data_IF_484784458072
#
_entry.id   IF_484784458072
#
_cell.length_a   1.000
_cell.length_b   1.000
_cell.length_c   1.000
_cell.angle_alpha   90.00
_cell.angle_beta   90.00
_cell.angle_gamma   90.00
#
_symmetry.space_group_name_H-M   'P 1'
#
loop_
_entity.id
_entity.type
_entity.pdbx_description
1 polymer ?
#
# COMPACT_ATOMS: atom_id res chain seq x y z
N UNK A 1 -14.74 14.14 4.43
CA UNK A 1 -13.92 12.96 3.82
C UNK A 1 -12.54 13.92 3.48
N UNK A 2 -11.66 14.11 3.71
CA UNK A 2 -10.23 14.43 4.39
C UNK A 2 -9.81 14.02 2.18
N UNK A 3 -9.53 15.27 1.66
CA UNK A 3 -8.68 14.57 0.10
C UNK A 3 -7.37 14.95 0.48
N UNK A 4 -6.52 13.62 0.76
CA UNK A 4 -5.07 13.33 1.09
C UNK A 4 -4.52 13.53 -0.12
N UNK A 5 -4.39 14.89 -0.97
CA UNK A 5 -4.22 15.48 -2.38
C UNK A 5 -2.83 15.58 -2.14
N UNK A 6 -2.31 15.33 -1.19
CA UNK A 6 0.14 14.93 -1.16
C UNK A 6 0.17 13.87 -1.85
N UNK A 7 0.19 14.30 -3.03
CA UNK A 7 1.31 12.35 -3.68
C UNK A 7 2.75 12.60 -3.34
N UNK A 8 3.37 11.85 -3.19
CA UNK A 8 5.15 12.08 -2.54
C UNK A 8 5.45 10.82 -3.77
N UNK A 9 6.57 11.25 -3.53
CA UNK A 9 7.63 10.22 -4.94
C UNK A 9 8.88 10.07 -4.06
N UNK A 10 8.94 8.50 -4.04
CA UNK A 10 10.32 7.64 -3.60
C UNK A 10 10.86 7.20 -4.81
N UNK A 11 11.74 6.44 -4.53
CA UNK A 11 12.60 5.51 -4.92
C UNK A 11 13.03 3.91 -4.59
N UNK A 12 12.79 3.19 -4.68
CA UNK A 12 13.45 1.83 -4.10
C UNK A 12 13.55 0.03 -5.64
N UNK A 13 15.02 0.48 -4.88
CA UNK A 13 14.58 -1.37 -6.26
C UNK A 13 14.85 -0.87 -7.64
N UNK A 14 15.10 0.28 -8.15
CA UNK A 14 15.32 1.15 -9.42
C UNK A 14 13.63 1.18 -9.64
N UNK A 15 12.41 1.54 -8.77
CA UNK A 15 11.29 1.31 -9.09
C UNK A 15 11.01 3.13 -8.91
N UNK A 16 9.99 3.58 -9.36
CA UNK A 16 9.16 5.31 -9.23
C UNK A 16 8.27 4.61 -8.51
N UNK A 17 8.08 4.99 -7.28
CA UNK A 17 7.14 5.12 -6.15
C UNK A 17 6.27 6.77 -6.12
N UNK A 18 4.88 6.18 -6.53
CA UNK A 18 4.37 7.48 -5.89
C UNK A 18 3.13 7.01 -4.86
N UNK A 19 3.55 7.42 -4.17
CA UNK A 19 2.77 7.24 -2.11
C UNK A 19 1.53 8.67 -1.74
N UNK A 20 0.75 8.25 -1.38
CA UNK A 20 -0.65 8.79 -0.79
C UNK A 20 -0.09 9.09 1.12
N UNK A 21 0.80 8.30 1.13
CA UNK A 21 1.68 8.50 2.78
C UNK A 21 2.91 8.55 2.76
N UNK A 22 3.39 9.34 3.93
CA UNK A 22 4.67 9.73 4.11
C UNK A 22 5.62 8.17 4.21
N UNK A 23 6.36 8.13 3.63
CA UNK A 23 7.81 6.76 3.70
C UNK A 23 9.02 7.33 4.13
N UNK A 24 9.39 7.87 5.36
CA UNK A 24 11.12 8.13 5.59
C UNK A 24 11.67 7.91 5.74
N UNK A 25 11.44 6.72 5.45
CA UNK A 25 12.63 5.15 5.21
C UNK A 25 12.99 5.30 3.80
N UNK A 26 12.08 5.96 2.62
CA UNK A 26 12.29 5.38 1.46
C UNK A 26 13.27 6.90 0.94
N UNK A 27 14.10 6.80 0.04
CA UNK A 27 14.92 7.48 -0.90
C UNK A 27 13.90 8.72 -1.52
N UNK A 28 13.79 10.15 -1.46
CA UNK A 28 13.07 10.47 -2.22
C UNK A 28 13.53 10.43 -3.72
N UNK A 29 12.65 10.31 -4.83
CA UNK A 29 12.61 10.55 -5.99
C UNK A 29 12.89 11.80 -6.60
N UNK A 30 14.34 12.02 -7.03
CA UNK A 30 14.58 13.42 -8.05
C UNK A 30 14.65 13.70 -9.09
N UNK A 31 13.73 12.34 -9.98
CA UNK A 31 14.40 12.59 -11.15
C UNK A 31 12.61 13.24 -11.87
N UNK A 32 12.30 13.81 -13.20
CA UNK A 32 11.82 14.73 -14.18
C UNK A 32 10.55 13.71 -14.46
N UNK A 33 10.82 12.52 -14.55
CA UNK A 33 9.63 11.55 -14.85
C UNK A 33 8.45 12.03 -14.53
N UNK A 34 7.55 12.34 -15.04
CA UNK A 34 5.64 12.05 -14.77
C UNK A 34 5.27 10.85 -14.06
N UNK A 35 5.80 10.01 -14.85
CA UNK A 35 5.38 8.17 -14.37
C UNK A 35 5.73 7.91 -13.32
N UNK A 36 5.03 6.69 -12.80
CA UNK A 36 5.46 5.91 -11.72
C UNK A 36 4.94 4.69 -11.91
N UNK A 37 6.32 3.18 -11.52
CA UNK A 37 5.84 1.95 -11.78
C UNK A 37 4.74 1.46 -10.83
N UNK A 38 5.00 2.28 -9.45
CA UNK A 38 3.93 1.85 -8.65
C UNK A 38 3.39 2.86 -7.78
N UNK A 39 1.78 2.95 -7.65
CA UNK A 39 0.83 3.57 -7.25
C UNK A 39 0.97 2.93 -5.26
N UNK A 40 1.51 3.24 -3.95
CA UNK A 40 1.05 3.64 -2.87
C UNK A 40 -0.57 4.29 -2.28
N UNK A 41 -1.65 3.69 -2.43
CA UNK A 41 -2.97 4.48 -2.17
C UNK A 41 -3.77 4.32 -0.61
N UNK A 42 -4.49 4.99 -0.14
CA UNK A 42 -5.27 4.93 1.16
C UNK A 42 -6.35 4.51 0.84
N UNK A 43 -7.64 3.01 0.73
CA UNK A 43 -8.29 3.00 0.19
C UNK A 43 -9.44 2.09 0.91
N UNK A 44 -10.53 1.32 0.90
CA UNK A 44 -11.17 0.02 0.82
C UNK A 44 -10.73 -1.07 0.87
N UNK A 45 -9.90 -2.11 1.37
CA UNK A 45 -9.50 -3.31 1.21
C UNK A 45 -10.44 -4.35 1.61
N UNK A 46 -10.99 -4.81 0.43
CA UNK A 46 -11.71 -6.49 1.15
C UNK A 46 -10.77 -7.38 1.73
N UNK A 47 -11.76 -8.17 2.45
CA UNK A 47 -11.45 -9.43 3.30
C UNK A 47 -10.90 -10.62 2.60
N UNK A 48 -11.60 -10.35 1.40
CA UNK A 48 -11.41 -11.68 0.31
C UNK A 48 -11.21 -11.15 -0.82
N UNK A 49 -10.66 -11.86 -2.07
CA UNK A 49 -10.35 -12.06 -3.21
C UNK A 49 -11.72 -12.88 -3.59
N UNK A 50 -12.09 -12.68 -4.73
CA UNK A 50 -13.41 -13.21 -5.51
C UNK A 50 -13.57 -14.42 -6.23
N UNK A 51 -12.22 -14.64 -6.13
CA UNK A 51 -12.10 -16.55 -6.61
C UNK A 51 -10.34 -16.59 -6.68
N UNK A 52 -9.59 -17.01 -5.25
CA UNK A 52 -8.54 -17.03 -5.23
C UNK A 52 -8.25 -18.27 -5.57
N UNK A 53 -6.81 -18.51 -6.43
CA UNK A 53 -6.34 -19.43 -7.23
C UNK A 53 -5.08 -20.21 -5.95
N UNK A 54 -5.25 -19.42 -5.09
CA UNK A 54 -4.44 -19.80 -3.88
C UNK A 54 -5.08 -19.12 -2.37
N UNK A 55 -5.08 -19.90 -1.53
CA UNK A 55 -5.23 -19.20 -0.22
C UNK A 55 -4.54 -19.83 0.84
N UNK A 56 -3.88 -19.34 1.91
CA UNK A 56 -3.63 -19.54 2.94
C UNK A 56 -4.00 -18.72 3.76
N UNK A 57 -3.17 -19.18 5.47
CA UNK A 57 -3.60 -18.18 6.43
C UNK A 57 -3.94 -16.86 6.79
N UNK A 58 -2.52 -16.24 5.74
CA UNK A 58 -1.88 -14.51 5.55
C UNK A 58 -2.23 -14.20 4.34
N UNK A 59 -2.32 -15.13 3.11
CA UNK A 59 -2.85 -14.60 1.74
C UNK A 59 -3.47 -15.45 0.71
N UNK A 60 -4.34 -14.48 -0.30
CA UNK A 60 -5.06 -15.01 -1.04
C UNK A 60 -4.50 -14.20 -2.58
N UNK A 61 -4.15 -15.06 -3.40
CA UNK A 61 -3.67 -14.70 -4.68
C UNK A 61 -4.24 -15.26 -6.31
N UNK A 62 -4.82 -14.40 -6.91
CA UNK A 62 -5.37 -14.33 -8.25
C UNK A 62 -4.74 -13.97 -9.49
N UNK A 63 -4.87 -13.87 -10.79
CA UNK A 63 -4.15 -13.21 -11.34
C UNK A 63 -4.51 -11.92 -11.25
N UNK A 64 -3.53 -11.06 -11.25
CA UNK A 64 -3.42 -9.73 -11.38
C UNK A 64 -3.70 -9.19 -9.81
N UNK A 65 -3.87 -9.54 -8.70
CA UNK A 65 -4.27 -9.33 -7.37
C UNK A 65 -3.54 -10.37 -6.33
N UNK A 66 -2.76 -9.90 -5.39
CA UNK A 66 -2.13 -10.34 -3.94
C UNK A 66 -3.27 -9.77 -2.88
N UNK A 67 -3.42 -10.62 -1.84
CA UNK A 67 -4.26 -9.95 -0.85
C UNK A 67 -3.37 -10.93 0.49
N UNK A 68 -2.36 -9.65 1.15
CA UNK A 68 -1.86 -9.98 2.26
C UNK A 68 -2.84 -9.33 3.72
N UNK A 69 -3.37 -10.25 4.27
CA UNK A 69 -4.47 -10.14 5.68
C UNK A 69 -3.40 -10.98 6.87
N UNK A 70 -2.88 -10.33 7.81
CA UNK A 70 -2.08 -10.96 8.76
C UNK A 70 -3.17 -9.84 10.02
N UNK A 71 -3.98 -10.48 10.48
CA UNK A 71 -5.16 -10.45 11.83
C UNK A 71 -4.50 -9.39 13.10
N UNK A 72 -5.06 -8.35 13.29
CA UNK A 72 -3.91 -7.55 13.63
C UNK A 72 -2.69 -6.63 13.42
N UNK A 73 -1.95 -7.08 12.53
CA UNK A 73 -0.40 -6.48 12.24
C UNK A 73 -0.74 -5.64 11.01
N UNK A 74 -1.35 -6.80 9.41
CA UNK A 74 -1.45 -5.89 8.47
C UNK A 74 -2.57 -6.33 7.32
N UNK A 75 -2.79 -5.65 6.88
CA UNK A 75 -4.19 -5.46 5.40
C UNK A 75 -3.21 -4.72 4.01
N UNK A 76 -2.94 -5.29 2.99
CA UNK A 76 -2.97 -4.61 2.05
C UNK A 76 -3.72 -5.50 0.94
N UNK A 77 -3.88 -4.84 -0.13
CA UNK A 77 -3.93 -5.36 -1.68
C UNK A 77 -2.82 -4.70 -2.61
N UNK A 78 -2.10 -5.77 -3.21
CA UNK A 78 -1.66 -5.65 -4.34
C UNK A 78 -2.52 -5.94 -5.76
N UNK A 79 -2.42 -5.38 -6.62
CA UNK A 79 -3.29 -5.21 -7.84
C UNK A 79 -1.76 -5.09 -9.17
N UNK A 80 -1.68 -5.40 -10.07
CA UNK A 80 -0.89 -5.78 -11.54
C UNK A 80 0.39 -5.52 -11.61
N UNK A 81 0.82 -5.74 -10.31
CA UNK A 81 2.22 -5.31 -9.55
C UNK A 81 2.61 -3.66 -9.66
N UNK A 82 1.40 -2.80 -9.97
CA UNK A 82 1.28 -1.38 -10.16
C UNK A 82 0.68 -0.89 -9.03
N UNK A 83 -0.07 -1.77 -8.38
CA UNK A 83 -0.56 -0.46 -7.25
C UNK A 83 -0.73 -1.44 -5.74
N UNK A 84 -0.97 -1.09 -4.86
CA UNK A 84 -1.12 -1.39 -3.57
C UNK A 84 -1.56 0.25 -2.69
N UNK A 85 -2.79 -0.90 -2.21
CA UNK A 85 -3.56 -0.25 -1.53
C UNK A 85 -4.07 -0.59 0.17
N UNK A 86 -3.52 0.53 0.83
CA UNK A 86 -3.56 -0.11 2.30
C UNK A 86 -5.05 0.50 2.80
N UNK A 87 -5.63 -0.03 3.90
CA UNK A 87 -6.83 0.06 4.72
C UNK A 87 -6.60 1.52 5.11
N UNK A 88 -7.80 2.00 5.03
CA UNK A 88 -7.87 3.39 5.87
C UNK A 88 -7.14 3.06 7.60
N UNK A 89 -6.53 3.69 8.38
CA UNK A 89 -6.03 3.32 9.94
C UNK A 89 -6.94 3.65 10.28
N UNK A 90 -7.20 2.76 10.94
CA UNK A 90 -7.94 2.56 12.30
C UNK A 90 -7.46 3.55 13.41
N UNK A 91 -8.09 4.45 14.20
CA UNK A 91 -8.08 5.00 15.58
C UNK A 91 -6.66 4.38 16.43
N UNK A 92 -7.11 3.51 16.61
CA UNK A 92 -6.12 2.76 17.40
C UNK A 92 -4.32 2.61 16.99
N UNK A 93 -4.40 2.46 14.98
CA UNK A 93 -3.00 2.19 14.52
C UNK A 93 -2.21 3.44 14.22
N UNK A 94 -3.11 4.64 14.18
CA UNK A 94 -2.57 5.75 14.26
C UNK A 94 -1.54 6.41 15.50
N UNK A 95 -2.44 5.15 16.59
CA UNK A 95 -1.77 5.56 17.93
C UNK A 95 -0.13 5.07 18.10
N UNK A 96 -0.45 3.59 17.79
CA UNK A 96 0.83 2.86 17.55
C UNK A 96 1.84 3.59 16.78
N UNK A 97 1.68 4.17 15.59
CA UNK A 97 2.68 4.90 14.62
C UNK A 97 3.27 6.24 15.08
N UNK A 98 2.54 7.02 15.81
CA UNK A 98 3.05 8.52 16.98
C UNK A 98 3.25 7.96 18.00
N UNK A 99 4.10 6.84 18.88
CA UNK A 99 4.42 6.11 19.85
C UNK A 99 5.87 5.74 19.36
N UNK A 100 6.55 5.19 18.63
CA UNK A 100 7.84 4.81 18.27
C UNK A 100 8.90 5.52 16.99
N UNK A 101 8.38 6.76 17.52
CA UNK A 101 9.64 8.17 16.79
C UNK A 101 9.71 8.93 18.21
#
# INVERSE_FOLDING_TARGET
>A
MKEFNTLYRYTACGLNIASELVCPELRPYSGNDSDFDVRISVGPVSDRLIEPVYEDWFSQIQPGAYLLKVDEIAKYLVLDGKEIILPIPSKLQLWILTKIW
#
